data_IF_852777734354
#
_entry.id   IF_852777734354
#
_cell.length_a   1.000
_cell.length_b   1.000
_cell.length_c   1.000
_cell.angle_alpha   90.00
_cell.angle_beta   90.00
_cell.angle_gamma   90.00
#
_symmetry.space_group_name_H-M   'P 1'
#
loop_
_entity.id
_entity.type
_entity.pdbx_description
1 polymer ?
#
# COMPACT_ATOMS: atom_id res chain seq x y z
N UNK A 1 -6.27 -20.90 6.62
CA UNK A 1 -4.87 -20.23 6.25
C UNK A 1 -5.14 -19.35 5.62
N UNK A 2 -5.48 -17.97 5.98
CA UNK A 2 -5.25 -16.40 5.89
C UNK A 2 -4.17 -16.40 4.87
N UNK A 3 -2.96 -16.48 5.16
CA UNK A 3 -2.22 -16.00 3.43
C UNK A 3 -2.23 -16.40 2.63
N UNK A 4 -2.45 -17.88 2.43
CA UNK A 4 -3.20 -18.35 0.91
C UNK A 4 -4.50 -18.18 0.53
N UNK A 5 -5.25 -17.39 1.11
CA UNK A 5 -6.53 -16.70 0.71
C UNK A 5 -6.54 -15.01 0.00
N UNK A 6 -5.46 -14.38 0.83
CA UNK A 6 -5.15 -13.22 0.51
C UNK A 6 -4.31 -13.18 -0.67
N UNK A 7 -3.61 -14.18 -0.84
CA UNK A 7 -2.08 -14.57 -1.79
C UNK A 7 -3.18 -14.69 -3.36
N UNK A 8 -3.86 -15.52 -3.70
CA UNK A 8 -4.95 -15.78 -4.26
C UNK A 8 -5.94 -15.09 -4.74
N UNK A 9 -6.59 -13.84 -3.85
CA UNK A 9 -7.14 -12.80 -3.89
C UNK A 9 -6.61 -11.69 -4.67
N UNK A 10 -5.29 -11.82 -4.28
CA UNK A 10 -4.24 -10.61 -5.01
C UNK A 10 -3.42 -11.05 -6.39
N UNK A 11 -3.83 -12.35 -6.97
CA UNK A 11 -3.34 -12.85 -7.96
C UNK A 11 -4.43 -12.95 -8.89
N UNK A 12 -6.03 -12.92 -8.87
CA UNK A 12 -6.64 -12.50 -9.15
C UNK A 12 -7.14 -10.94 -9.93
N UNK A 13 -7.17 -10.04 -8.58
CA UNK A 13 -6.46 -8.99 -9.48
C UNK A 13 -6.04 -8.44 -10.30
N UNK A 14 -4.72 -9.13 -9.90
CA UNK A 14 -3.76 -8.76 -10.85
C UNK A 14 -3.59 -9.32 -12.36
N UNK A 15 -4.40 -10.33 -12.46
CA UNK A 15 -5.08 -10.70 -13.70
C UNK A 15 -5.98 -10.26 -14.34
N UNK A 16 -7.20 -9.92 -13.67
CA UNK A 16 -8.25 -8.35 -13.66
C UNK A 16 -7.57 -7.13 -14.13
N UNK A 17 -6.67 -7.34 -13.97
CA UNK A 17 -6.00 -5.58 -14.23
C UNK A 17 -5.15 -5.84 -15.44
N UNK A 18 -4.02 -6.91 -15.76
CA UNK A 18 -3.63 -7.48 -16.95
C UNK A 18 -4.34 -7.40 -18.28
N UNK A 19 -5.68 -8.52 -17.99
CA UNK A 19 -6.23 -8.25 -18.90
C UNK A 19 -7.84 -7.08 -19.29
N UNK A 20 -7.41 -6.49 -18.12
CA UNK A 20 -8.90 -5.63 -18.59
C UNK A 20 -9.96 -6.45 -18.35
N UNK A 21 -9.93 -7.11 -17.46
CA UNK A 21 -11.60 -7.50 -17.11
C UNK A 21 -12.23 -7.61 -15.94
N UNK A 22 -13.67 -6.95 -16.20
CA UNK A 22 -14.48 -6.43 -14.85
C UNK A 22 -13.89 -5.26 -14.49
N UNK A 23 -14.15 -5.24 -13.17
CA UNK A 23 -13.68 -3.68 -12.35
C UNK A 23 -12.59 -4.43 -11.32
N UNK A 24 -11.45 -3.61 -11.66
CA UNK A 24 -10.37 -4.30 -10.49
C UNK A 24 -10.62 -3.38 -9.23
N UNK A 25 -9.92 -3.69 -7.92
CA UNK A 25 -10.25 -2.91 -6.67
C UNK A 25 -9.44 -1.97 -6.68
N UNK A 26 -9.22 -1.33 -7.76
CA UNK A 26 -8.28 0.35 -7.43
C UNK A 26 -8.90 0.75 -6.70
N UNK A 27 -8.53 2.04 -5.79
CA UNK A 27 -8.83 2.76 -4.82
C UNK A 27 -9.87 2.32 -3.42
N UNK A 28 -9.70 0.73 -3.19
CA UNK A 28 -10.24 0.21 -2.52
C UNK A 28 -9.96 -0.45 -1.39
N UNK A 29 -10.00 -0.91 0.00
CA UNK A 29 -9.12 -1.78 0.72
C UNK A 29 -9.95 -2.89 0.89
N UNK A 30 -9.93 -4.57 0.62
CA UNK A 30 -10.35 -5.11 1.50
C UNK A 30 -9.91 -5.77 2.66
N UNK A 31 -10.28 -5.62 3.98
CA UNK A 31 -10.55 -5.71 5.03
C UNK A 31 -10.94 -7.26 5.23
N UNK A 32 -9.72 -8.44 5.24
CA UNK A 32 -11.06 -9.92 5.82
C UNK A 32 -10.54 -10.33 7.04
N UNK A 33 -11.74 -10.19 7.99
CA UNK A 33 -11.52 -11.04 8.86
C UNK A 33 -11.46 -12.54 9.11
N UNK A 34 -10.58 -13.23 9.18
CA UNK A 34 -10.45 -14.73 8.93
C UNK A 34 -10.83 -15.72 10.39
N UNK A 35 -11.32 -14.17 11.22
CA UNK A 35 -12.22 -15.47 12.49
C UNK A 35 -13.46 -15.62 12.23
N UNK A 36 -13.99 -14.67 11.89
CA UNK A 36 -15.61 -14.35 12.03
C UNK A 36 -15.89 -14.93 10.14
N UNK A 37 -14.39 -15.06 9.29
CA UNK A 37 -15.26 -15.47 7.82
C UNK A 37 -15.92 -14.50 7.29
N UNK A 38 -15.75 -12.41 7.53
CA UNK A 38 -16.52 -11.59 7.08
C UNK A 38 -15.18 -11.38 6.31
N UNK A 39 -15.87 -10.30 5.49
CA UNK A 39 -14.96 -8.81 5.02
C UNK A 39 -15.38 -7.65 4.89
N UNK A 40 -14.85 -6.52 4.36
CA UNK A 40 -15.32 -5.36 4.17
C UNK A 40 -14.46 -4.78 3.33
N UNK A 41 -15.57 -3.82 2.26
CA UNK A 41 -14.72 -3.48 1.61
C UNK A 41 -14.59 -1.46 1.98
N UNK A 42 -13.75 -1.04 1.53
CA UNK A 42 -13.93 0.59 1.85
C UNK A 42 -13.35 1.42 1.00
N UNK A 43 -13.45 2.00 0.32
CA UNK A 43 -13.15 3.33 -0.70
C UNK A 43 -11.87 4.33 -0.47
N UNK A 44 -10.52 4.16 -0.39
CA UNK A 44 -9.39 5.22 -0.27
C UNK A 44 -9.44 5.73 -1.06
N UNK A 45 -8.98 6.96 -0.97
CA UNK A 45 -8.68 8.15 -1.70
C UNK A 45 -7.57 8.63 -1.54
N UNK A 46 -6.84 9.38 -2.16
CA UNK A 46 -5.38 9.78 -2.71
C UNK A 46 -5.46 11.05 -1.67
N UNK A 47 -4.53 10.81 -0.23
CA UNK A 47 -4.23 12.55 0.75
C UNK A 47 -3.87 13.65 -0.45
N UNK A 48 -4.68 14.21 -0.73
CA UNK A 48 -3.24 15.54 -1.15
C UNK A 48 -2.06 16.16 -0.51
N UNK A 49 -1.93 15.80 0.87
CA UNK A 49 -0.69 16.15 1.73
C UNK A 49 0.21 15.18 1.98
N UNK A 50 -0.26 13.45 1.13
CA UNK A 50 0.55 12.66 1.14
C UNK A 50 2.12 13.48 0.77
N UNK A 51 3.01 13.33 1.59
CA UNK A 51 4.63 13.66 1.10
C UNK A 51 5.30 12.99 0.42
N UNK A 52 4.79 11.66 -0.39
CA UNK A 52 5.32 10.89 -1.32
C UNK A 52 4.13 11.17 -2.74
N UNK A 53 3.18 11.13 -2.62
CA UNK A 53 2.34 11.49 -3.58
C UNK A 53 1.13 12.31 -3.44
N UNK A 54 1.49 13.60 -2.87
CA UNK A 54 0.59 13.96 -3.06
C UNK A 54 0.91 15.16 -3.77
N UNK A 55 0.02 16.43 -3.74
CA UNK A 55 0.41 17.78 -4.84
C UNK A 55 1.47 18.33 -4.47
N UNK A 56 2.35 18.37 -3.36
CA UNK A 56 3.79 18.70 -3.28
C UNK A 56 4.26 18.26 -2.56
N UNK A 57 4.97 16.89 -3.35
CA UNK A 57 5.46 15.48 -2.76
C UNK A 57 6.78 16.35 -2.28
N UNK A 58 7.56 15.64 -0.93
CA UNK A 58 8.80 15.79 -0.16
C UNK A 58 9.57 15.00 -0.17
N UNK A 59 9.07 13.57 -0.30
CA UNK A 59 9.95 12.35 -0.54
C UNK A 59 10.06 12.33 -1.87
N UNK A 60 11.44 12.47 -2.21
CA UNK A 60 11.28 12.48 -4.32
C UNK A 60 12.27 11.46 -3.80
N UNK A 61 13.61 11.26 -3.41
CA UNK A 61 14.15 10.22 -3.41
C UNK A 61 14.34 8.70 -2.27
N UNK A 62 14.96 7.86 -2.86
CA UNK A 62 14.90 6.46 -2.14
C UNK A 62 15.92 6.46 -1.33
N UNK A 63 16.21 5.99 0.02
CA UNK A 63 17.95 5.30 0.79
C UNK A 63 18.71 4.82 -0.06
N UNK A 64 19.70 5.08 -0.29
CA UNK A 64 20.63 3.98 -1.05
C UNK A 64 21.22 3.17 -0.06
N UNK A 65 20.99 3.25 1.02
CA UNK A 65 21.58 2.37 2.02
C UNK A 65 20.60 1.84 3.45
N UNK A 66 19.51 0.81 3.13
CA UNK A 66 18.56 0.17 3.46
C UNK A 66 19.24 -0.19 5.05
N UNK A 67 20.31 -0.87 4.98
CA UNK A 67 20.87 -1.35 6.39
C UNK A 67 21.22 -0.33 7.20
N UNK A 68 21.72 0.53 7.18
CA UNK A 68 22.63 1.53 7.72
C UNK A 68 21.42 2.29 8.39
N UNK A 69 20.10 2.86 7.58
CA UNK A 69 18.99 3.23 8.24
C UNK A 69 17.92 2.23 8.68
N UNK A 70 18.34 1.23 8.63
CA UNK A 70 17.16 0.16 9.61
C UNK A 70 18.06 0.10 11.23
N UNK A 71 19.49 0.69 11.21
CA UNK A 71 19.94 0.27 12.34
C UNK A 71 20.12 1.78 13.17
N UNK A 72 19.86 2.90 12.26
CA UNK A 72 20.05 4.10 13.05
C UNK A 72 19.16 5.21 11.89
N UNK A 73 17.47 4.94 12.46
CA UNK A 73 16.74 5.23 12.48
C UNK A 73 16.44 7.17 12.07
N UNK A 74 17.09 8.04 12.62
CA UNK A 74 17.57 9.20 13.48
C UNK A 74 17.97 9.94 11.95
N UNK A 75 19.19 9.01 11.15
CA UNK A 75 19.68 9.59 10.12
C UNK A 75 18.61 10.21 9.31
N UNK A 76 17.25 10.10 9.37
CA UNK A 76 16.37 10.24 8.21
C UNK A 76 15.11 11.01 9.15
N UNK A 77 15.19 11.63 9.91
CA UNK A 77 14.46 12.48 10.43
C UNK A 77 14.65 13.91 9.22
N UNK A 78 13.16 14.04 8.75
CA UNK A 78 13.22 15.17 7.76
C UNK A 78 13.43 16.31 8.53
N UNK A 79 14.85 17.62 8.03
CA UNK A 79 14.76 18.50 8.98
C UNK A 79 13.85 19.04 9.10
N UNK A 80 13.64 19.50 10.94
CA UNK A 80 12.24 19.93 11.35
C UNK A 80 12.72 21.35 11.17
N UNK A 81 12.06 22.14 10.11
CA UNK A 81 12.01 23.45 10.06
C UNK A 81 10.67 24.16 10.46
#
# INVERSE_FOLDING_TARGET
MLPGVIGVMMATEAIKYILNLGEPLIGRLILYDALSMTYREMKVSRDKNCPLCGENPSITKLIDDYDAAAENPEIFAPAAD
#
